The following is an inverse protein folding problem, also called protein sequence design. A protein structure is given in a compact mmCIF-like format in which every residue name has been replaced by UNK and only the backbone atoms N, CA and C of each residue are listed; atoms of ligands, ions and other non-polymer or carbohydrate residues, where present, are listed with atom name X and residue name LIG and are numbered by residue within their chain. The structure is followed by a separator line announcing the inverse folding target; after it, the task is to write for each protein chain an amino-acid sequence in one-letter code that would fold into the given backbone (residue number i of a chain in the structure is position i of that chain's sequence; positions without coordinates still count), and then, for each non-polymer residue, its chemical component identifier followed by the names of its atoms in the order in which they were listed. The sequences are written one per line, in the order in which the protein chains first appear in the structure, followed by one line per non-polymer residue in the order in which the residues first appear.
data_IF_827286624782
#
_entry.id   IF_827286624782
#
_cell.length_a   1.000
_cell.length_b   1.000
_cell.length_c   1.000
_cell.angle_alpha   90.00
_cell.angle_beta   90.00
_cell.angle_gamma   90.00
#
_symmetry.space_group_name_H-M   'P 1'
#
loop_
_entity.id
_entity.type
_entity.pdbx_description
1 polymer ?
#
# COMPACT_ATOMS: atom_id res chain seq x y z
N UNK A 1 -5.90 16.71 -6.03
CA UNK A 1 -4.64 15.98 -6.25
C UNK A 1 -3.72 14.65 -5.58
N UNK A 2 -4.16 13.51 -6.15
CA UNK A 2 -3.30 12.73 -4.71
C UNK A 2 -2.22 12.92 -4.49
N UNK A 3 -1.51 12.77 -3.14
CA UNK A 3 -0.54 13.18 -2.27
C UNK A 3 0.24 11.80 -2.32
N UNK A 4 1.56 12.00 -2.51
CA UNK A 4 2.14 10.84 -1.93
C UNK A 4 2.16 10.12 -0.77
N UNK A 5 1.94 11.16 0.28
CA UNK A 5 1.74 10.40 1.41
C UNK A 5 0.02 9.65 1.53
N UNK A 6 -0.57 10.21 0.73
CA UNK A 6 -1.75 9.27 0.01
C UNK A 6 -2.17 7.78 -0.22
N UNK A 7 -0.79 7.82 -0.98
CA UNK A 7 -0.35 6.60 -1.67
C UNK A 7 0.39 5.90 -0.80
N UNK A 8 1.66 6.17 0.05
CA UNK A 8 1.98 5.28 0.82
C UNK A 8 1.46 4.87 2.49
N UNK A 9 0.39 5.55 2.39
CA UNK A 9 -0.45 4.88 3.41
C UNK A 9 -1.54 3.68 3.12
N UNK A 10 -1.85 4.56 1.97
CA UNK A 10 -2.90 3.35 1.16
C UNK A 10 -2.36 1.36 1.42
N UNK A 11 -0.95 1.89 1.12
CA UNK A 11 0.04 0.91 0.69
C UNK A 11 0.43 0.27 1.82
N UNK A 12 0.84 0.81 2.88
CA UNK A 12 1.14 0.41 4.45
C UNK A 12 -0.33 -0.20 5.21
N UNK A 13 -1.64 0.80 4.94
CA UNK A 13 -2.81 0.50 5.44
C UNK A 13 -3.13 -1.14 4.99
N UNK A 14 -2.70 -1.76 3.86
CA UNK A 14 -3.02 -2.74 2.55
C UNK A 14 -2.32 -3.79 3.14
N UNK A 15 -0.86 -3.35 3.72
CA UNK A 15 0.32 -4.31 3.95
C UNK A 15 0.03 -4.85 5.64
N UNK A 16 -0.58 -3.81 6.42
CA UNK A 16 -0.97 -4.01 7.67
C UNK A 16 -2.14 -4.77 7.84
N UNK A 17 -3.12 -5.49 6.66
CA UNK A 17 -4.25 -6.56 7.00
C UNK A 17 -3.75 -7.57 6.09
N UNK A 18 -2.69 -8.04 5.64
CA UNK A 18 -2.28 -9.31 5.19
C UNK A 18 -1.69 -10.05 6.42
N UNK A 19 -2.16 -11.23 6.23
CA UNK A 19 -2.03 -12.80 7.40
C UNK A 19 -0.51 -12.48 7.13
N UNK A 20 -0.09 -12.94 8.50
CA UNK A 20 1.22 -13.01 8.98
C UNK A 20 2.25 -13.51 8.24
N UNK A 21 1.69 -14.62 7.91
CA UNK A 21 2.93 -15.54 6.35
C UNK A 21 3.27 -14.60 5.19
N UNK A 22 2.58 -13.48 5.02
CA UNK A 22 2.66 -12.82 4.22
C UNK A 22 3.74 -11.68 4.55
N UNK A 23 4.12 -11.44 5.92
CA UNK A 23 5.27 -10.19 6.28
C UNK A 23 6.24 -11.18 6.73
N UNK A 24 7.00 -9.74 6.81
CA UNK A 24 8.72 -10.25 6.56
C UNK A 24 8.78 -11.28 8.38
N UNK A 25 9.48 -12.32 7.92
CA UNK A 25 9.70 -13.09 9.66
C UNK A 25 10.47 -12.00 10.44
N UNK A 26 9.92 -11.92 11.65
CA UNK A 26 10.80 -11.99 12.79
C UNK A 26 11.71 -13.41 13.05
N UNK A 27 12.88 -12.97 13.62
CA UNK A 27 13.94 -13.74 13.74
C UNK A 27 13.89 -14.41 15.20
N UNK A 28 14.30 -15.34 15.66
CA UNK A 28 14.85 -15.82 16.95
C UNK A 28 15.21 -14.31 18.24
N UNK A 29 16.01 -13.75 17.71
CA UNK A 29 16.86 -13.22 18.32
C UNK A 29 15.89 -11.53 18.41
N UNK A 30 14.40 -11.24 17.78
CA UNK A 30 13.66 -10.07 17.81
C UNK A 30 13.83 -9.19 16.25
N UNK A 31 15.05 -9.58 15.51
CA UNK A 31 15.48 -8.69 14.75
C UNK A 31 14.10 -9.47 13.96
N UNK A 32 13.58 -8.13 12.81
CA UNK A 32 13.25 -8.40 11.85
C UNK A 32 13.65 -8.68 10.23
N UNK A 33 12.96 -9.26 9.64
CA UNK A 33 13.61 -9.69 8.10
C UNK A 33 13.59 -8.18 7.81
N UNK A 34 14.72 -7.29 7.28
CA UNK A 34 14.27 -6.08 6.09
C UNK A 34 14.34 -6.84 5.02
N UNK A 35 13.24 -5.99 4.42
CA UNK A 35 12.83 -6.09 2.62
C UNK A 35 12.15 -4.94 2.21
N UNK A 36 12.23 -4.26 1.52
CA UNK A 36 11.62 -3.20 1.01
C UNK A 36 10.65 -3.44 0.24
N UNK A 37 9.02 -2.63 1.03
CA UNK A 37 7.88 -2.56 0.68
C UNK A 37 7.57 -1.88 -0.10
N UNK A 38 6.87 -2.44 -1.51
CA UNK A 38 6.25 -2.02 -3.30
C UNK A 38 5.03 -2.01 -2.90
N UNK A 39 3.82 -1.24 -3.54
CA UNK A 39 2.49 -1.45 -3.69
C UNK A 39 2.00 -0.57 -4.91
N UNK A 40 1.15 -0.69 -6.21
CA UNK A 40 0.34 -0.07 -6.66
C UNK A 40 -0.85 0.00 -6.07
N UNK A 41 -1.07 1.73 -6.26
CA UNK A 41 -2.33 2.16 -5.43
C UNK A 41 -3.19 2.22 -6.93
N UNK A 42 -4.63 2.59 -7.09
CA UNK A 42 -5.77 2.28 -8.33
C UNK A 42 -5.73 3.63 -7.97
N UNK A 43 -5.85 4.66 -8.54
CA UNK A 43 -6.62 6.51 -8.69
C UNK A 43 -7.99 6.42 -9.71
N UNK A 44 -8.64 6.75 -9.50
CA UNK A 44 -9.62 7.68 -10.11
C UNK A 44 -9.24 9.10 -10.35
N UNK A 45 -8.75 8.94 -11.44
CA UNK A 45 -8.92 10.62 -11.67
C UNK A 45 -9.97 11.32 -12.07
N UNK A 46 -10.33 12.36 -11.37
CA UNK A 46 -11.35 13.08 -11.68
C UNK A 46 -11.46 13.64 -13.33
N UNK A 47 -10.94 13.65 -14.12
CA UNK A 47 -10.70 14.68 -15.03
C UNK A 47 -10.84 12.94 -16.03
N UNK A 48 -12.20 13.19 -15.91
CA UNK A 48 -13.14 12.10 -17.04
C UNK A 48 -14.45 11.83 -16.84
N UNK A 49 -15.42 12.59 -16.39
CA UNK A 49 -16.93 11.96 -16.69
C UNK A 49 -17.95 13.64 -17.09
N UNK A 50 -17.05 13.57 -18.78
CA UNK A 50 -17.82 14.27 -19.25
C UNK A 50 -17.93 12.95 -20.46
N UNK A 51 -18.86 12.41 -21.04
CA UNK A 51 -20.73 12.59 -20.63
C UNK A 51 -21.60 11.31 -20.70
N UNK A 52 -22.58 11.73 -20.23
CA UNK A 52 -23.86 11.08 -20.66
C UNK A 52 -25.09 12.19 -20.25
N UNK A 53 -24.94 12.66 -21.17
CA UNK A 53 -26.77 13.19 -21.90
C UNK A 53 -27.29 11.99 -22.39
#
# INVERSE_FOLDING_TARGET
MISADAIADCVLDTFDKLPEKRKPRVRAEGSREWVPLAGIVLAKSMLGTKDME
#
